data_IF_029691832195
#
_entry.id   IF_029691832195
#
_cell.length_a   1.000
_cell.length_b   1.000
_cell.length_c   1.000
_cell.angle_alpha   90.00
_cell.angle_beta   90.00
_cell.angle_gamma   90.00
#
_symmetry.space_group_name_H-M   'P 1'
#
loop_
_entity.id
_entity.type
_entity.pdbx_description
1 polymer ?
#
# COMPACT_ATOMS: atom_id res chain seq x y z
N UNK A 1 0.05 -6.34 20.72
CA UNK A 1 1.54 -6.08 18.93
C UNK A 1 1.40 -4.59 18.78
N UNK A 2 1.06 -3.58 19.08
CA UNK A 2 1.09 -2.58 18.98
C UNK A 2 2.01 -1.47 19.20
N UNK A 3 2.96 -2.18 20.26
CA UNK A 3 4.30 -1.65 20.64
C UNK A 3 5.27 -1.89 19.24
N UNK A 4 5.11 -1.89 18.31
CA UNK A 4 6.25 -2.35 17.17
C UNK A 4 5.45 -1.23 15.78
N UNK A 5 4.40 -0.59 16.19
CA UNK A 5 3.33 0.44 15.06
C UNK A 5 4.73 2.11 15.46
N UNK A 6 5.59 2.19 15.28
CA UNK A 6 6.66 3.54 15.42
C UNK A 6 7.50 3.41 16.21
N UNK A 7 8.73 3.85 16.32
CA UNK A 7 9.51 4.00 17.23
C UNK A 7 9.02 5.14 18.69
N UNK A 8 8.25 5.95 18.38
CA UNK A 8 7.46 6.86 19.90
C UNK A 8 6.29 6.12 19.78
N UNK A 9 5.99 4.93 19.81
CA UNK A 9 4.97 4.66 20.30
C UNK A 9 4.44 4.70 21.73
N UNK A 10 3.75 5.50 21.85
CA UNK A 10 2.76 6.19 23.56
C UNK A 10 1.82 5.01 23.42
N UNK A 11 1.77 4.15 24.18
CA UNK A 11 0.53 2.84 24.78
C UNK A 11 -0.56 2.70 23.27
N UNK A 12 0.06 2.59 21.80
CA UNK A 12 -0.25 1.48 20.66
C UNK A 12 -0.65 2.93 19.53
N UNK A 13 -0.79 4.10 20.13
CA UNK A 13 -0.46 5.31 19.04
C UNK A 13 0.25 5.81 18.06
N UNK A 14 -0.17 5.92 17.23
CA UNK A 14 0.43 6.50 15.52
C UNK A 14 1.20 7.53 15.61
N UNK A 15 2.43 7.65 16.06
CA UNK A 15 2.81 9.14 15.91
C UNK A 15 2.95 9.40 14.07
N UNK A 16 2.60 10.67 13.94
CA UNK A 16 2.51 11.17 12.40
C UNK A 16 3.97 11.56 12.01
N UNK A 17 4.89 11.46 12.78
CA UNK A 17 6.64 11.84 12.42
C UNK A 17 6.94 10.62 11.90
N UNK A 18 6.68 9.39 12.90
CA UNK A 18 7.00 8.28 12.39
C UNK A 18 6.52 7.65 11.18
N UNK A 19 5.20 8.03 10.83
CA UNK A 19 4.17 7.64 9.95
C UNK A 19 5.00 8.20 8.17
N UNK A 20 5.22 9.73 8.76
CA UNK A 20 5.97 10.39 7.58
C UNK A 20 7.80 9.63 7.35
N UNK A 21 8.30 9.35 8.35
CA UNK A 21 9.63 8.84 8.06
C UNK A 21 9.22 7.69 8.01
N UNK A 22 8.76 6.81 7.86
CA UNK A 22 8.42 5.35 7.36
C UNK A 22 7.74 5.25 6.25
N UNK A 23 7.26 6.27 5.58
CA UNK A 23 6.87 6.34 4.39
C UNK A 23 7.90 6.78 3.10
N UNK A 24 8.99 7.77 3.45
CA UNK A 24 9.85 7.72 2.58
C UNK A 24 10.77 6.16 2.89
N UNK A 25 10.85 5.58 3.82
CA UNK A 25 11.83 4.18 3.90
C UNK A 25 11.03 3.44 2.90
N UNK A 26 9.33 3.29 3.25
CA UNK A 26 9.08 2.02 2.50
C UNK A 26 8.73 2.68 1.05
N UNK A 27 8.89 3.70 0.71
CA UNK A 27 8.31 4.12 -0.95
C UNK A 27 10.54 3.88 -1.61
N UNK A 28 11.23 4.27 -0.77
CA UNK A 28 12.38 3.96 -1.21
C UNK A 28 13.09 2.44 -1.20
N UNK A 29 12.43 1.53 -0.40
CA UNK A 29 12.95 -0.01 -0.20
C UNK A 29 12.07 -1.16 0.00
N UNK A 30 10.51 -0.71 -0.71
CA UNK A 30 9.85 -1.65 -0.13
C UNK A 30 8.86 -1.42 -1.58
N UNK A 31 7.94 -0.18 -1.91
CA UNK A 31 7.38 0.26 -3.08
C UNK A 31 7.43 0.13 -3.99
N UNK A 32 8.74 -0.87 -4.95
CA UNK A 32 8.78 -1.59 -5.76
C UNK A 32 8.05 -2.55 -6.14
N UNK A 33 8.50 -3.39 -5.23
CA UNK A 33 7.85 -4.44 -5.52
C UNK A 33 6.10 -4.98 -4.64
N UNK A 34 5.82 -4.10 -2.98
CA UNK A 34 4.58 -3.96 -2.42
C UNK A 34 3.48 -2.92 -2.99
N UNK A 35 3.92 -2.13 -3.92
CA UNK A 35 3.32 -1.15 -4.51
C UNK A 35 3.01 0.45 -3.81
N UNK A 36 2.84 1.17 -3.57
CA UNK A 36 2.83 2.41 -2.81
C UNK A 36 1.57 2.24 -1.40
N UNK A 37 1.00 1.52 -1.75
CA UNK A 37 -0.07 1.20 -0.36
C UNK A 37 -0.19 -0.22 -0.27
N UNK A 38 0.61 -0.88 -0.46
CA UNK A 38 0.75 -2.33 0.24
C UNK A 38 0.30 -3.02 -0.40
N UNK A 39 -0.08 -3.04 -1.76
CA UNK A 39 -1.14 -3.94 -2.55
C UNK A 39 -0.23 -5.05 -2.63
N UNK A 40 0.86 -5.26 -2.77
CA UNK A 40 1.89 -6.45 -3.56
C UNK A 40 1.65 -6.16 -5.12
N UNK A 41 2.10 -7.03 -6.01
CA UNK A 41 3.02 -7.05 -6.95
C UNK A 41 3.33 -8.32 -7.42
N UNK A 42 3.18 -8.63 -9.52
CA UNK A 42 4.26 -9.90 -9.89
C UNK A 42 5.42 -9.77 -9.57
N UNK A 43 5.89 -10.62 -9.62
CA UNK A 43 7.57 -10.59 -9.87
C UNK A 43 7.85 -11.69 -10.55
N UNK A 44 8.91 -11.52 -10.95
CA UNK A 44 9.51 -12.49 -11.81
C UNK A 44 9.74 -13.99 -11.80
N UNK A 45 9.50 -14.86 -12.37
CA UNK A 45 9.25 -16.63 -12.25
C UNK A 45 8.37 -16.89 -11.62
N UNK A 46 6.90 -15.97 -11.64
CA UNK A 46 5.76 -16.37 -11.29
C UNK A 46 5.55 -16.32 -10.05
N UNK A 47 6.64 -15.49 -9.53
CA UNK A 47 6.88 -15.37 -7.46
C UNK A 47 5.83 -13.41 -7.65
N UNK A 48 5.41 -13.43 -6.92
CA UNK A 48 4.47 -12.30 -6.05
C UNK A 48 4.76 -11.44 -4.85
N UNK A 49 4.88 -10.09 -4.72
CA UNK A 49 4.76 -9.76 -3.49
C UNK A 49 3.33 -9.64 -3.18
N UNK A 50 3.24 -10.34 -1.83
CA UNK A 50 1.85 -10.19 -0.78
C UNK A 50 1.42 -8.75 -0.71
N UNK A 51 0.27 -8.74 -0.48
CA UNK A 51 -0.58 -7.66 0.16
C UNK A 51 -0.51 -7.92 1.46
N UNK A 52 -0.15 -6.39 2.06
CA UNK A 52 0.42 -5.99 3.45
C UNK A 52 -1.29 -5.98 4.58
N UNK A 53 -2.21 -6.14 3.53
CA UNK A 53 -3.83 -5.66 4.65
C UNK A 53 -3.45 -6.71 5.66
N UNK A 54 -3.04 -7.83 5.90
CA UNK A 54 -3.63 -9.00 6.94
C UNK A 54 -2.01 -9.18 7.73
N UNK A 55 -1.31 -9.13 7.08
CA UNK A 55 -0.06 -9.53 7.92
C UNK A 55 -0.16 -8.22 9.19
N UNK A 56 0.05 -8.76 10.63
CA UNK A 56 0.41 -8.42 11.83
C UNK A 56 1.63 -7.56 11.90
N UNK A 57 2.29 -6.92 12.58
CA UNK A 57 3.17 -6.37 12.82
C UNK A 57 4.26 -6.89 13.11
N UNK A 58 4.53 -7.66 13.85
CA UNK A 58 5.74 -8.87 13.97
C UNK A 58 5.45 -9.69 12.92
N UNK A 59 4.95 -10.12 11.71
CA UNK A 59 5.31 -10.88 10.72
C UNK A 59 5.77 -9.78 9.55
N UNK A 60 5.42 -8.39 9.61
CA UNK A 60 6.10 -7.49 8.86
C UNK A 60 7.44 -7.59 9.26
N UNK A 61 7.81 -7.05 10.41
CA UNK A 61 9.43 -6.70 10.79
C UNK A 61 9.76 -8.23 10.81
N UNK A 62 9.32 -9.39 11.16
CA UNK A 62 10.03 -10.71 10.87
C UNK A 62 10.39 -11.08 9.34
N UNK A 63 9.31 -10.26 7.92
CA UNK A 63 9.76 -10.57 6.66
C UNK A 63 11.04 -9.45 6.53
N UNK A 64 11.21 -7.95 7.12
CA UNK A 64 11.94 -7.66 6.92
C UNK A 64 13.62 -8.02 6.96
N UNK A 65 13.22 -8.56 8.37
CA UNK A 65 14.96 -9.62 8.73
C UNK A 65 15.32 -10.61 7.91
N UNK A 66 14.21 -11.52 7.70
CA UNK A 66 14.41 -12.72 7.27
C UNK A 66 14.37 -12.91 5.81
N UNK A 67 13.56 -11.99 5.20
CA UNK A 67 13.37 -11.46 3.54
C UNK A 67 12.59 -12.87 2.86
N UNK A 68 11.23 -12.84 2.68
CA UNK A 68 11.04 -14.49 2.27
C UNK A 68 10.81 -14.43 0.91
N UNK A 69 11.23 -15.80 -0.05
CA UNK A 69 10.91 -15.24 -1.71
C UNK A 69 12.27 -14.75 -1.79
N UNK A 70 11.92 -14.19 -2.72
CA UNK A 70 12.65 -12.91 -3.22
C UNK A 70 13.11 -11.73 -2.57
N UNK A 71 12.61 -11.67 -1.63
CA UNK A 71 12.55 -9.78 -1.15
C UNK A 71 14.27 -10.07 -0.12
N UNK A 72 14.18 -8.86 -0.08
CA UNK A 72 15.94 -8.88 0.33
C UNK A 72 15.90 -8.42 1.79
N UNK A 73 16.70 -9.23 2.54
CA UNK A 73 16.99 -9.11 4.00
C UNK A 73 18.00 -7.68 4.63
N UNK A 74 16.75 -6.86 5.39
CA UNK A 74 17.34 -5.75 5.93
C UNK A 74 17.56 -5.78 7.13
N UNK A 75 19.07 -5.90 6.82
CA UNK A 75 19.87 -5.68 8.79
C UNK A 75 19.91 -4.56 8.93
N UNK A 76 20.34 -4.55 10.46
CA UNK A 76 20.05 -3.36 11.50
C UNK A 76 21.15 -2.09 10.91
N UNK A 77 21.95 -2.43 9.93
CA UNK A 77 23.05 -1.80 9.33
C UNK A 77 22.46 -1.08 7.79
N UNK A 78 21.31 -1.69 7.54
CA UNK A 78 20.80 -1.04 6.42
C UNK A 78 19.42 -0.24 6.67
N UNK A 79 18.54 -0.66 7.69
CA UNK A 79 17.40 -0.08 8.51
C UNK A 79 17.75 -0.38 9.73
N UNK A 80 17.77 0.27 11.08
CA UNK A 80 17.61 0.22 12.27
C UNK A 80 16.61 -0.52 12.46
N UNK A 81 16.40 -0.63 14.20
CA UNK A 81 15.09 -1.55 14.33
C UNK A 81 14.38 -0.66 14.65
N UNK A 82 14.44 0.79 14.65
CA UNK A 82 13.61 2.06 14.80
C UNK A 82 12.74 2.63 13.57
N UNK A 83 13.45 2.59 12.39
CA UNK A 83 13.44 2.73 10.95
C UNK A 83 12.29 1.25 10.53
N UNK A 84 12.82 0.26 11.18
CA UNK A 84 11.67 -0.89 10.34
C UNK A 84 10.29 -0.44 11.60
N UNK A 85 10.23 -0.12 12.77
CA UNK A 85 9.26 0.27 13.58
C UNK A 85 8.25 1.36 12.75
N UNK A 86 9.02 2.39 11.96
CA UNK A 86 8.27 3.76 10.93
C UNK A 86 7.73 2.91 9.98
N UNK A 87 8.18 2.40 9.18
CA UNK A 87 7.36 1.33 8.43
C UNK A 87 6.44 0.62 8.31
N UNK A 88 6.74 0.04 9.83
CA UNK A 88 5.39 -0.68 10.29
C UNK A 88 3.86 0.18 10.29
N UNK A 89 4.19 1.52 11.04
CA UNK A 89 3.78 2.41 11.46
C UNK A 89 3.11 2.78 10.11
N UNK A 90 3.62 3.41 9.21
CA UNK A 90 2.91 3.18 7.72
C UNK A 90 2.35 2.74 6.93
N UNK A 91 2.61 1.33 7.27
CA UNK A 91 1.83 0.42 6.60
C UNK A 91 0.78 0.40 7.18
N UNK A 92 0.60 0.02 8.61
CA UNK A 92 -0.82 0.53 9.28
C UNK A 92 -1.76 1.44 8.98
N UNK A 93 -1.00 2.49 9.52
CA UNK A 93 -1.47 4.01 9.36
C UNK A 93 -2.55 4.05 7.48
N UNK A 94 -1.30 3.73 6.51
CA UNK A 94 -2.32 3.58 5.28
C UNK A 94 -3.29 2.70 5.01
N UNK A 95 -2.91 1.89 5.67
CA UNK A 95 -4.29 0.51 5.84
C UNK A 95 -5.59 1.41 6.39
N UNK A 96 -5.32 2.04 7.94
CA UNK A 96 -6.23 2.51 8.52
C UNK A 96 -7.38 3.79 8.04
N UNK A 97 -6.49 4.39 7.18
CA UNK A 97 -6.80 5.57 6.76
C UNK A 97 -8.03 5.04 5.43
N UNK A 98 -8.92 5.91 5.56
CA UNK A 98 -9.98 5.73 4.70
C UNK A 98 -9.64 6.30 3.27
N UNK A 99 -9.85 5.95 1.81
CA UNK A 99 -10.06 6.77 0.96
C UNK A 99 -10.52 8.08 0.62
N UNK A 100 -9.52 8.55 0.24
CA UNK A 100 -10.07 10.37 0.38
C UNK A 100 -10.61 10.38 -1.02
N UNK A 101 -11.67 11.20 -1.07
CA UNK A 101 -12.43 11.54 -2.85
C UNK A 101 -13.54 10.31 -3.43
N UNK A 102 -13.80 9.42 -2.46
CA UNK A 102 -14.58 8.40 -3.49
C UNK A 102 -13.64 7.03 -2.97
N UNK A 103 -14.60 5.93 -3.80
CA UNK A 103 -13.72 4.57 -3.39
C UNK A 103 -12.55 3.95 -4.15
N UNK A 104 -11.66 4.18 -3.31
CA UNK A 104 -10.22 3.40 -3.95
C UNK A 104 -10.25 2.70 -4.73
N UNK A 105 -10.69 1.75 -5.49
CA UNK A 105 -10.25 0.95 -6.72
C UNK A 105 -9.85 -0.18 -6.51
N UNK A 106 -9.43 -0.42 -5.40
CA UNK A 106 -8.63 -1.39 -4.77
C UNK A 106 -7.06 -0.60 -4.52
N UNK A 107 -6.84 0.24 -4.69
CA UNK A 107 -5.65 0.71 -4.07
C UNK A 107 -3.92 1.03 -5.39
N UNK A 108 -4.18 0.20 -6.47
CA UNK A 108 -3.63 -0.03 -7.21
C UNK A 108 -3.48 1.14 -8.58
N UNK A 109 -3.71 2.31 -8.19
CA UNK A 109 -3.78 3.77 -9.45
C UNK A 109 -4.31 3.31 -10.58
N UNK A 110 -3.70 3.96 -11.72
CA UNK A 110 -4.42 4.24 -13.13
C UNK A 110 -5.10 3.17 -13.73
N UNK A 111 -4.54 1.78 -13.55
CA UNK A 111 -4.82 0.66 -13.91
C UNK A 111 -6.15 0.90 -13.62
N UNK A 112 -6.79 0.23 -12.31
CA UNK A 112 -7.75 -0.39 -12.37
C UNK A 112 -8.83 1.37 -12.21
N UNK A 113 -8.57 2.34 -11.83
CA UNK A 113 -8.98 3.68 -12.38
C UNK A 113 -9.44 3.69 -14.06
N UNK A 114 -8.38 3.87 -14.50
CA UNK A 114 -8.63 3.51 -16.23
C UNK A 114 -9.35 2.88 -16.91
N UNK A 115 -9.96 1.17 -15.87
CA UNK A 115 -10.42 0.37 -16.61
C UNK A 115 -11.81 0.82 -16.48
N UNK A 116 -12.48 1.13 -15.32
CA UNK A 116 -13.41 1.89 -14.74
C UNK A 116 -13.73 2.69 -15.89
N UNK A 117 -12.82 4.64 -16.08
CA UNK A 117 -13.09 4.93 -16.74
C UNK A 117 -13.62 4.26 -18.35
N UNK A 118 -13.02 3.51 -18.51
CA UNK A 118 -13.47 2.53 -19.87
C UNK A 118 -14.89 2.07 -20.12
N UNK A 119 -15.15 1.36 -18.86
CA UNK A 119 -16.27 0.59 -18.75
C UNK A 119 -17.36 0.93 -18.29
N UNK A 120 -17.48 2.09 -17.27
CA UNK A 120 -18.46 3.03 -16.70
C UNK A 120 -18.30 3.86 -17.61
N UNK A 121 -17.17 4.72 -17.20
CA UNK A 121 -17.45 6.59 -17.78
C UNK A 121 -18.47 6.39 -19.49
N UNK A 122 -17.31 5.64 -20.49
CA UNK A 122 -17.27 5.66 -21.72
C UNK A 122 -19.02 5.12 -21.85
N UNK A 123 -19.10 3.56 -21.10
CA UNK A 123 -20.57 3.56 -21.28
C UNK A 123 -21.78 4.38 -21.53
N UNK A 124 -21.49 5.08 -20.13
CA UNK A 124 -22.21 5.86 -19.89
C UNK A 124 -22.76 7.12 -20.52
N UNK A 125 -21.31 7.76 -21.00
CA UNK A 125 -21.14 9.13 -22.12
C UNK A 125 -21.99 8.41 -23.79
N UNK A 126 -21.47 7.15 -24.19
CA UNK A 126 -22.69 6.60 -25.34
C UNK A 126 -24.14 6.57 -24.73
N UNK A 127 -24.35 5.94 -23.72
CA UNK A 127 -25.60 5.53 -23.85
C UNK A 127 -26.37 7.02 -23.77
N UNK A 128 -25.54 8.25 -22.82
CA UNK A 128 -26.08 10.08 -23.10
C UNK A 128 -26.57 10.31 -24.54
N UNK A 129 -25.56 9.64 -25.08
CA UNK A 129 -25.21 10.16 -26.52
C UNK A 129 -26.80 9.80 -27.15
N UNK A 130 -26.25 8.37 -27.49
CA UNK A 130 -27.61 7.53 -28.09
C UNK A 130 -29.38 8.07 -27.21
N UNK A 131 -29.25 8.38 -26.21
CA UNK A 131 -30.34 8.89 -25.80
C UNK A 131 -30.74 10.64 -26.17
N UNK A 132 -29.76 11.42 -26.48
CA UNK A 132 -30.46 12.56 -26.64
C UNK A 132 -30.64 12.16 -28.23
N UNK A 133 -29.66 11.83 -28.94
CA UNK A 133 -30.08 11.68 -30.80
C UNK A 133 -30.70 10.86 -31.28
N UNK A 134 -31.72 9.79 -30.46
CA UNK A 134 -33.29 9.16 -30.51
C UNK A 134 -33.68 10.06 -30.34
N UNK A 135 -33.84 11.29 -29.63
CA UNK A 135 -34.64 12.52 -29.18
C UNK A 135 -34.99 13.89 -30.16
N UNK A 136 -33.75 13.91 -30.66
CA UNK A 136 -33.51 15.17 -32.00
C UNK A 136 -34.26 14.50 -33.16
#
# INVERSE_FOLDING_TARGET
MDSLRGSHNDNGEIDPQDVSRGSDLFRLNCASCHNFTGRGGALSGGKYAPTLDNANEQEIYQAMLTGPQNMPKFSDRQLSADEKKDIIAYIKSAKETPSQGGYGLGGIGPVTEGMLMWIVGIVVLIGAAMWIGTRS
#
